data_IF_722117911664
#
_entry.id   IF_722117911664
#
_cell.length_a   1.000
_cell.length_b   1.000
_cell.length_c   1.000
_cell.angle_alpha   90.00
_cell.angle_beta   90.00
_cell.angle_gamma   90.00
#
_symmetry.space_group_name_H-M   'P 1'
#
loop_
_entity.id
_entity.type
_entity.pdbx_description
1 polymer ?
#
# COMPACT_ATOMS: atom_id res chain seq x y z
N UNK A 1 41.38 -17.36 58.03
CA UNK A 1 40.82 -16.12 58.42
C UNK A 1 39.97 -15.34 57.60
N UNK A 2 38.93 -16.24 57.76
CA UNK A 2 37.67 -16.34 58.99
C UNK A 2 37.11 -14.72 58.79
N UNK A 3 35.64 -14.47 58.66
CA UNK A 3 34.27 -15.55 58.68
C UNK A 3 33.43 -14.50 59.11
N UNK A 4 32.34 -14.60 58.42
CA UNK A 4 30.92 -13.93 58.88
C UNK A 4 30.42 -12.81 57.98
N UNK A 5 29.24 -13.05 57.29
CA UNK A 5 28.02 -14.05 57.46
C UNK A 5 26.71 -13.87 57.75
N UNK A 6 25.77 -13.60 57.04
CA UNK A 6 24.27 -13.89 57.12
C UNK A 6 23.88 -12.95 57.66
N UNK A 7 21.99 -12.99 57.61
CA UNK A 7 21.28 -13.81 57.24
C UNK A 7 19.78 -13.17 56.64
N UNK A 8 18.61 -13.70 56.08
CA UNK A 8 17.81 -13.34 55.73
C UNK A 8 16.57 -13.42 57.19
N UNK A 9 15.32 -12.28 56.42
CA UNK A 9 14.19 -12.84 57.09
C UNK A 9 13.04 -12.34 56.34
N UNK A 10 12.24 -12.83 55.34
CA UNK A 10 10.16 -12.72 55.32
C UNK A 10 10.32 -12.07 56.36
N UNK A 11 9.07 -11.44 56.26
CA UNK A 11 7.93 -10.96 56.74
C UNK A 11 6.56 -10.55 55.65
N UNK A 12 5.47 -11.41 55.75
CA UNK A 12 4.26 -10.71 55.12
C UNK A 12 3.69 -10.18 56.01
N UNK A 13 2.73 -8.37 55.47
CA UNK A 13 1.22 -8.22 56.19
C UNK A 13 0.77 -7.58 54.79
N UNK A 14 -0.62 -7.89 54.20
CA UNK A 14 -1.48 -8.76 54.65
C UNK A 14 -2.49 -7.73 55.43
N UNK A 15 -3.52 -6.73 54.33
CA UNK A 15 -4.66 -6.16 54.66
C UNK A 15 -5.55 -6.40 53.36
N UNK A 16 -6.40 -7.24 53.07
CA UNK A 16 -7.48 -7.18 52.07
C UNK A 16 -8.63 -6.41 53.42
N UNK A 17 -9.65 -5.61 52.68
CA UNK A 17 -11.11 -6.05 53.15
C UNK A 17 -11.69 -5.30 52.11
N UNK A 18 -12.76 -5.17 50.97
CA UNK A 18 -13.88 -6.47 51.09
C UNK A 18 -14.93 -6.21 50.06
N UNK A 19 -15.04 -7.47 49.18
CA UNK A 19 -16.08 -7.28 48.32
C UNK A 19 -17.45 -6.91 49.32
N UNK A 20 -18.65 -6.41 48.21
CA UNK A 20 -20.05 -6.66 48.50
C UNK A 20 -20.78 -6.20 46.94
N UNK A 21 -21.65 -7.70 46.88
CA UNK A 21 -22.17 -7.84 45.31
C UNK A 21 -23.61 -6.99 46.02
N UNK A 22 -24.49 -6.80 44.72
CA UNK A 22 -25.69 -7.17 45.01
C UNK A 22 -26.51 -6.19 43.28
N UNK A 23 -26.95 -6.66 43.22
CA UNK A 23 -28.01 -7.21 42.39
C UNK A 23 -29.49 -5.96 41.48
N UNK A 24 -29.50 -6.41 40.38
CA UNK A 24 -30.96 -6.88 39.66
C UNK A 24 -31.59 -5.28 40.48
N UNK A 25 -32.24 -4.44 39.48
CA UNK A 25 -34.08 -4.04 39.63
C UNK A 25 -34.25 -3.58 38.06
N UNK A 26 -35.12 -4.01 37.48
CA UNK A 26 -35.97 -4.23 36.60
C UNK A 26 -37.24 -3.32 36.07
N UNK A 27 -37.48 -2.88 35.11
CA UNK A 27 -38.82 -1.99 34.87
C UNK A 27 -38.87 -0.52 34.57
N UNK A 28 -39.66 -0.07 33.69
CA UNK A 28 -40.62 0.85 33.64
C UNK A 28 -40.61 1.58 32.37
N UNK A 29 -41.12 0.92 31.43
CA UNK A 29 -41.68 1.37 30.27
C UNK A 29 -42.66 3.20 30.03
N UNK A 30 -42.51 4.18 29.81
CA UNK A 30 -43.77 4.91 29.45
C UNK A 30 -43.62 6.08 28.55
N UNK A 31 -44.15 5.38 27.18
CA UNK A 31 -45.44 6.42 26.45
C UNK A 31 -44.83 7.97 25.85
N UNK A 32 -45.05 7.95 24.52
CA UNK A 32 -45.09 9.54 23.48
C UNK A 32 -45.13 8.61 22.22
N UNK A 33 -46.14 8.11 22.00
CA UNK A 33 -46.60 8.24 20.62
C UNK A 33 -47.25 9.49 19.99
N UNK A 34 -46.54 9.51 18.46
CA UNK A 34 -47.41 10.48 17.55
C UNK A 34 -47.32 9.82 16.21
N UNK A 35 -48.29 9.56 15.75
CA UNK A 35 -48.46 8.82 14.41
C UNK A 35 -47.97 10.34 13.32
N UNK A 36 -47.80 10.01 12.11
CA UNK A 36 -48.09 10.75 10.99
C UNK A 36 -48.25 9.69 9.74
N UNK A 37 -49.66 9.56 9.58
CA UNK A 37 -49.82 8.36 8.82
C UNK A 37 -48.99 8.22 7.11
N UNK A 38 -48.68 7.20 6.42
CA UNK A 38 -48.92 7.07 5.04
C UNK A 38 -48.49 5.70 5.17
N UNK A 39 -50.82 5.36 4.20
CA UNK A 39 -50.76 4.02 3.68
C UNK A 39 -50.70 4.29 2.91
N UNK A 40 -49.79 3.64 1.35
CA UNK A 40 -51.01 3.35 0.25
C UNK A 40 -49.52 2.46 -0.85
N UNK A 41 -50.56 1.30 -0.47
CA UNK A 41 -50.44 -0.05 -1.54
C UNK A 41 -49.01 0.30 -2.94
N UNK A 42 -48.71 -1.46 -2.73
CA UNK A 42 -47.94 -1.87 -4.05
C UNK A 42 -48.05 -3.09 -3.67
N UNK A 43 -47.79 -4.04 -3.77
CA UNK A 43 -48.20 -5.33 -4.48
C UNK A 43 -46.77 -6.66 -4.03
N UNK A 44 -47.48 -7.94 -3.40
CA UNK A 44 -46.35 -8.88 -2.63
C UNK A 44 -46.94 -9.71 -3.99
N UNK A 45 -45.72 -10.10 -4.88
CA UNK A 45 -45.24 -11.06 -5.74
C UNK A 45 -44.29 -11.46 -6.37
N UNK A 46 -43.17 -12.02 -5.57
CA UNK A 46 -43.08 -13.52 -5.25
C UNK A 46 -42.14 -14.27 -6.43
N UNK A 47 -41.01 -14.13 -5.98
CA UNK A 47 -40.02 -15.17 -6.53
C UNK A 47 -38.58 -14.76 -5.80
N UNK A 48 -38.44 -16.06 -5.38
CA UNK A 48 -36.80 -16.16 -4.55
C UNK A 48 -35.77 -16.38 -5.81
N UNK A 49 -34.99 -16.01 -5.94
CA UNK A 49 -33.80 -16.57 -6.29
C UNK A 49 -32.42 -15.70 -6.32
N UNK A 50 -31.85 -16.96 -5.12
CA UNK A 50 -30.37 -16.60 -4.72
C UNK A 50 -29.95 -15.32 -4.36
N UNK A 51 -29.33 -15.70 -2.73
CA UNK A 51 -28.63 -15.16 -2.30
C UNK A 51 -27.30 -15.01 -3.20
N UNK A 52 -26.96 -14.44 -3.86
CA UNK A 52 -25.74 -14.45 -4.03
C UNK A 52 -24.58 -13.47 -2.94
N UNK A 53 -23.71 -14.88 -2.36
CA UNK A 53 -22.45 -14.46 -1.89
C UNK A 53 -21.15 -13.99 -2.91
N UNK A 54 -21.86 -12.74 -3.63
CA UNK A 54 -20.50 -11.86 -3.92
C UNK A 54 -19.49 -11.88 -2.98
N UNK A 55 -18.37 -12.45 -3.25
CA UNK A 55 -16.94 -12.45 -2.25
C UNK A 55 -16.57 -11.03 -3.13
N UNK A 56 -17.17 -10.19 -3.14
CA UNK A 56 -16.71 -9.09 -3.42
C UNK A 56 -15.63 -8.09 -2.06
N UNK A 57 -14.83 -8.19 -2.42
CA UNK A 57 -13.56 -7.04 -1.81
C UNK A 57 -13.39 -6.87 -0.50
N UNK A 58 -12.94 -7.41 -0.24
CA UNK A 58 -11.87 -7.51 1.53
C UNK A 58 -11.48 -6.38 2.06
N UNK A 59 -11.40 -4.79 0.74
CA UNK A 59 -10.90 -3.54 1.31
C UNK A 59 -12.20 -3.03 1.18
N UNK A 60 -12.10 -2.39 2.79
CA UNK A 60 -13.26 -1.10 3.25
C UNK A 60 -14.04 0.00 2.43
N UNK A 61 -14.69 0.47 2.64
CA UNK A 61 -15.45 1.91 2.53
C UNK A 61 -14.43 2.12 1.11
N UNK A 62 -15.79 3.00 0.16
CA UNK A 62 -15.06 3.47 -1.35
C UNK A 62 -15.34 4.97 -0.73
N UNK A 63 -15.08 5.55 0.11
CA UNK A 63 -14.78 7.00 0.72
C UNK A 63 -13.66 7.82 0.88
N UNK A 64 -12.19 7.20 0.03
CA UNK A 64 -10.87 8.00 0.21
C UNK A 64 -10.20 7.19 -0.67
N UNK A 65 -10.51 6.55 -1.94
CA UNK A 65 -9.84 6.36 -3.04
C UNK A 65 -10.05 7.45 -3.97
N UNK A 66 -8.64 8.20 -4.70
CA UNK A 66 -8.93 9.07 -5.78
C UNK A 66 -9.35 7.97 -7.37
N UNK A 67 -10.62 8.55 -7.88
CA UNK A 67 -10.85 8.51 -8.58
C UNK A 67 -10.79 9.55 -9.56
N UNK A 68 -10.20 8.97 -11.03
CA UNK A 68 -9.92 9.20 -12.38
C UNK A 68 -10.64 9.34 -13.79
N UNK A 69 -10.87 9.74 -14.25
CA UNK A 69 -11.42 9.86 -16.01
C UNK A 69 -10.24 10.71 -17.11
N UNK A 70 -10.24 9.69 -17.90
CA UNK A 70 -9.49 9.97 -19.28
C UNK A 70 -10.39 10.51 -20.48
N UNK A 71 -9.47 11.13 -20.86
CA UNK A 71 -10.25 11.58 -22.60
C UNK A 71 -9.27 10.80 -23.74
N UNK A 72 -9.70 10.04 -24.43
CA UNK A 72 -8.72 9.32 -25.08
C UNK A 72 -9.43 10.21 -26.82
N UNK A 73 -7.61 10.30 -27.18
CA UNK A 73 -7.83 10.51 -28.95
C UNK A 73 -7.35 9.21 -29.79
N UNK A 74 -7.42 8.93 -30.94
CA UNK A 74 -6.84 8.08 -31.69
C UNK A 74 -5.79 9.20 -32.13
N UNK A 75 -4.32 7.98 -32.06
CA UNK A 75 -2.97 8.32 -33.28
C UNK A 75 -3.26 7.97 -34.37
N UNK A 76 -2.42 8.25 -35.02
CA UNK A 76 -2.11 8.20 -36.62
C UNK A 76 -1.79 6.52 -37.40
N UNK A 77 -1.87 6.06 -36.06
CA UNK A 77 -2.20 4.46 -36.39
C UNK A 77 -2.85 3.62 -35.90
N UNK A 78 -3.99 4.69 -35.23
CA UNK A 78 -5.30 4.00 -34.43
C UNK A 78 -5.11 3.43 -33.23
N UNK A 79 -4.16 3.55 -32.18
CA UNK A 79 -3.84 3.51 -31.08
C UNK A 79 -4.64 4.85 -30.61
N UNK A 80 -4.89 4.41 -29.07
CA UNK A 80 -5.51 5.31 -28.33
C UNK A 80 -4.31 6.09 -27.48
N UNK A 81 -4.56 7.39 -27.41
CA UNK A 81 -3.74 8.49 -26.69
C UNK A 81 -4.26 9.03 -26.13
N UNK A 82 -4.02 9.51 -24.38
CA UNK A 82 -4.43 10.42 -23.44
C UNK A 82 -4.37 11.59 -24.09
N UNK A 83 -5.58 12.20 -23.79
CA UNK A 83 -5.20 13.82 -24.28
C UNK A 83 -5.61 14.88 -23.36
N UNK A 84 -7.03 14.05 -22.19
CA UNK A 84 -6.90 14.54 -20.84
C UNK A 84 -7.12 13.93 -20.07
N UNK A 85 -6.81 14.31 -18.45
CA UNK A 85 -6.65 13.53 -17.39
C UNK A 85 -7.03 14.73 -16.16
N UNK A 86 -8.58 13.84 -15.49
CA UNK A 86 -8.69 14.67 -14.72
C UNK A 86 -9.06 13.89 -13.15
N UNK A 87 -8.73 14.34 -12.47
CA UNK A 87 -9.32 13.41 -10.74
C UNK A 87 -10.68 13.92 -10.23
N UNK A 88 -10.87 13.10 -9.62
CA UNK A 88 -13.08 13.48 -9.50
C UNK A 88 -12.95 13.15 -7.96
N UNK A 89 -13.03 14.49 -7.19
CA UNK A 89 -13.18 14.81 -6.16
C UNK A 89 -14.93 14.77 -6.12
N UNK A 90 -15.56 14.20 -5.23
CA UNK A 90 -16.95 14.34 -4.80
C UNK A 90 -17.57 14.91 -5.73
N UNK A 91 -17.92 13.96 -6.81
CA UNK A 91 -18.33 14.59 -8.33
C UNK A 91 -17.97 15.96 -8.96
N UNK A 92 -16.65 16.73 -8.65
CA UNK A 92 -15.83 17.41 -9.30
C UNK A 92 -14.94 16.74 -10.03
N UNK A 93 -14.62 17.18 -11.20
CA UNK A 93 -13.93 16.99 -12.17
C UNK A 93 -12.70 18.49 -11.94
N UNK A 94 -11.31 18.12 -11.57
CA UNK A 94 -10.17 19.02 -11.60
C UNK A 94 -9.16 18.62 -12.17
N UNK A 95 -8.54 19.34 -13.16
CA UNK A 95 -7.73 18.90 -14.45
C UNK A 95 -6.26 18.49 -13.92
N UNK A 96 -6.23 17.22 -14.38
CA UNK A 96 -4.45 17.32 -13.96
C UNK A 96 -3.26 17.28 -15.40
N UNK A 97 -2.30 17.60 -14.82
CA UNK A 97 -1.24 17.70 -16.17
C UNK A 97 -0.88 16.96 -16.58
N UNK A 98 -1.10 16.55 -17.71
CA UNK A 98 -0.52 15.35 -18.80
C UNK A 98 1.03 15.75 -19.30
N UNK A 99 1.51 17.24 -19.30
CA UNK A 99 2.60 17.58 -19.80
C UNK A 99 3.89 17.07 -18.93
N UNK A 100 4.69 16.36 -20.25
CA UNK A 100 5.68 15.48 -19.48
C UNK A 100 5.47 14.16 -19.09
N UNK A 101 4.66 13.72 -19.43
CA UNK A 101 4.02 12.48 -19.39
C UNK A 101 3.89 11.60 -20.70
N UNK A 102 4.14 10.53 -20.72
CA UNK A 102 4.08 9.05 -21.52
C UNK A 102 2.75 8.39 -21.42
N UNK A 103 1.66 7.56 -21.65
CA UNK A 103 0.91 6.92 -21.90
C UNK A 103 1.01 5.73 -22.13
N UNK A 104 0.24 4.64 -21.53
CA UNK A 104 0.41 3.49 -22.32
C UNK A 104 -1.28 3.13 -21.97
N UNK A 105 -2.43 2.53 -23.01
CA UNK A 105 -3.71 2.26 -22.72
C UNK A 105 -4.26 0.98 -22.92
N UNK A 106 -4.20 0.29 -22.11
CA UNK A 106 -4.93 -0.86 -22.50
C UNK A 106 -6.04 -1.16 -22.71
N UNK A 107 -6.74 -1.90 -23.40
CA UNK A 107 -7.76 -2.49 -23.99
C UNK A 107 -8.46 -3.66 -23.81
N UNK A 108 -9.94 -3.91 -23.06
CA UNK A 108 -10.28 -5.82 -23.46
C UNK A 108 -10.36 -6.14 -24.83
N UNK A 109 -10.80 -6.90 -25.02
CA UNK A 109 -11.57 -7.61 -26.21
C UNK A 109 -12.64 -6.88 -27.13
N UNK A 110 -13.49 -6.21 -26.33
CA UNK A 110 -14.46 -5.46 -27.31
C UNK A 110 -14.41 -4.07 -26.91
N UNK A 111 -12.96 -3.42 -26.91
CA UNK A 111 -12.39 -2.13 -26.96
C UNK A 111 -12.83 -1.22 -25.65
N UNK A 112 -13.23 -1.63 -24.62
CA UNK A 112 -13.11 -0.68 -23.38
C UNK A 112 -11.67 -0.59 -22.77
N UNK A 113 -11.38 0.33 -22.24
CA UNK A 113 -9.87 0.70 -21.74
C UNK A 113 -10.40 0.00 -20.22
N UNK A 114 -8.96 -0.68 -19.57
CA UNK A 114 -9.45 -1.15 -18.26
C UNK A 114 -8.24 -1.38 -17.88
N UNK A 115 -7.40 -0.38 -18.66
CA UNK A 115 -6.22 0.13 -17.62
C UNK A 115 -5.34 0.74 -18.34
N UNK A 116 -4.84 2.07 -17.84
CA UNK A 116 -3.84 3.15 -17.95
C UNK A 116 -2.94 3.58 -17.22
N UNK A 117 -1.89 3.36 -18.05
CA UNK A 117 -0.36 3.18 -17.06
C UNK A 117 0.38 4.61 -17.72
N UNK A 118 0.41 5.97 -16.66
CA UNK A 118 1.17 6.85 -16.50
C UNK A 118 2.56 7.09 -16.57
N UNK A 119 3.78 7.41 -16.93
CA UNK A 119 5.07 7.78 -16.92
C UNK A 119 5.55 9.03 -17.11
N UNK A 120 5.30 9.91 -15.49
CA UNK A 120 5.97 11.05 -15.43
C UNK A 120 7.14 11.11 -15.41
N UNK A 121 8.09 12.36 -16.48
CA UNK A 121 9.43 12.54 -16.27
C UNK A 121 9.70 14.11 -15.37
N UNK A 122 9.70 13.56 -14.18
CA UNK A 122 10.66 14.90 -13.22
C UNK A 122 12.21 14.77 -13.54
N UNK A 123 12.56 15.68 -12.75
CA UNK A 123 14.21 16.18 -12.86
C UNK A 123 14.82 15.06 -12.49
N UNK A 124 14.78 14.35 -11.14
CA UNK A 124 15.79 13.43 -10.60
C UNK A 124 14.87 11.97 -10.49
N UNK A 125 13.24 11.95 -10.99
CA UNK A 125 12.85 10.61 -10.72
C UNK A 125 11.85 10.20 -12.40
N UNK A 126 11.54 9.43 -12.67
CA UNK A 126 10.52 9.35 -12.97
C UNK A 126 9.63 8.00 -12.53
N UNK A 127 8.39 8.52 -12.23
CA UNK A 127 7.27 8.39 -11.91
C UNK A 127 6.34 7.32 -12.71
N UNK A 128 6.00 6.45 -11.99
CA UNK A 128 5.02 5.82 -12.92
C UNK A 128 3.77 5.38 -11.92
N UNK A 129 2.29 5.93 -12.48
CA UNK A 129 0.86 5.35 -11.80
C UNK A 129 -0.06 4.44 -13.11
N UNK A 130 -0.10 3.67 -12.29
CA UNK A 130 -1.21 2.79 -13.03
C UNK A 130 -2.75 3.06 -12.32
N UNK A 131 -3.60 3.00 -13.45
CA UNK A 131 -4.77 3.44 -13.18
C UNK A 131 -5.71 2.74 -13.52
N UNK A 132 -7.00 1.27 -13.03
CA UNK A 132 -7.98 0.31 -13.65
C UNK A 132 -9.45 0.79 -13.50
N UNK A 133 -9.88 0.63 -14.80
CA UNK A 133 -11.07 0.74 -14.71
C UNK A 133 -12.22 -1.13 -14.48
N UNK A 134 -12.33 -1.18 -13.37
CA UNK A 134 -12.82 -2.78 -13.32
C UNK A 134 -14.00 -2.96 -13.68
N UNK A 135 -14.74 -1.99 -13.39
CA UNK A 135 -16.10 -2.27 -13.71
C UNK A 135 -16.64 -1.46 -14.93
N UNK A 136 -16.14 -1.07 -15.38
CA UNK A 136 -16.21 -0.50 -16.87
C UNK A 136 -17.17 1.11 -17.08
N UNK A 137 -17.18 1.57 -16.02
CA UNK A 137 -18.20 2.73 -15.83
C UNK A 137 -17.68 4.10 -16.35
N UNK A 138 -16.54 3.83 -16.97
CA UNK A 138 -15.04 5.22 -17.02
C UNK A 138 -14.57 5.49 -16.03
N UNK A 139 -14.66 5.48 -14.82
CA UNK A 139 -13.95 6.36 -13.63
C UNK A 139 -12.68 5.10 -13.39
N UNK A 140 -11.25 5.46 -13.18
CA UNK A 140 -10.52 4.54 -12.76
C UNK A 140 -9.72 5.03 -11.32
N UNK A 141 -9.38 3.69 -10.55
CA UNK A 141 -8.75 4.30 -9.57
C UNK A 141 -7.12 3.74 -9.63
N UNK A 142 -6.53 4.74 -8.84
CA UNK A 142 -5.25 4.41 -8.82
C UNK A 142 -4.60 3.31 -8.20
N UNK A 143 -4.02 2.39 -8.72
CA UNK A 143 -4.00 1.14 -7.64
C UNK A 143 -2.36 0.72 -7.55
N UNK A 144 -1.70 1.46 -8.45
CA UNK A 144 -0.10 1.37 -8.34
C UNK A 144 0.72 2.69 -8.39
N UNK A 145 1.67 3.24 -7.63
CA UNK A 145 2.49 4.21 -7.71
C UNK A 145 4.00 3.46 -7.79
N UNK A 146 4.94 4.40 -7.82
CA UNK A 146 6.23 3.95 -8.35
C UNK A 146 7.36 5.06 -8.61
N UNK A 147 8.28 6.06 -7.95
CA UNK A 147 8.92 6.86 -7.86
C UNK A 147 10.62 5.91 -8.24
N UNK A 148 10.92 6.28 -8.83
CA UNK A 148 12.22 5.84 -9.94
C UNK A 148 13.31 6.64 -9.93
N UNK A 149 14.19 6.82 -9.30
CA UNK A 149 15.59 7.51 -9.33
C UNK A 149 16.35 7.20 -10.07
N UNK A 150 16.62 8.45 -11.20
CA UNK A 150 17.21 8.69 -12.28
C UNK A 150 18.75 8.71 -12.41
N UNK A 151 19.00 9.11 -10.71
CA UNK A 151 20.73 9.64 -10.29
C UNK A 151 20.75 9.27 -8.79
N UNK A 152 21.76 9.08 -8.18
CA UNK A 152 22.21 8.65 -6.97
C UNK A 152 21.90 10.33 -6.23
N UNK A 153 22.03 11.43 -6.63
CA UNK A 153 22.10 12.46 -6.05
C UNK A 153 21.07 12.64 -4.98
N UNK A 154 21.26 12.25 -3.86
CA UNK A 154 19.97 12.65 -2.50
C UNK A 154 19.25 11.25 -2.19
N UNK A 155 19.84 10.12 -3.25
CA UNK A 155 19.59 8.70 -2.62
C UNK A 155 20.11 8.19 -1.44
N UNK A 156 18.91 7.54 -0.86
CA UNK A 156 19.65 7.12 0.55
C UNK A 156 20.09 5.96 0.79
N UNK A 157 21.36 6.02 1.21
CA UNK A 157 22.34 4.62 1.20
C UNK A 157 21.59 3.53 2.97
N UNK A 158 22.14 2.38 2.53
CA UNK A 158 21.60 1.76 3.75
C UNK A 158 22.40 0.51 3.39
N UNK A 159 23.05 -0.37 5.07
CA UNK A 159 23.44 -1.37 5.32
C UNK A 159 23.11 -2.12 5.75
N UNK A 160 22.17 -3.65 5.20
CA UNK A 160 21.14 -4.65 5.58
C UNK A 160 22.61 -5.48 6.08
N UNK A 161 21.90 -6.02 7.65
CA UNK A 161 22.70 -7.05 8.12
C UNK A 161 21.72 -8.45 8.02
N UNK A 162 22.63 -9.42 7.57
CA UNK A 162 22.14 -10.91 6.83
C UNK A 162 22.10 -11.99 8.02
N UNK A 163 21.24 -12.64 8.30
CA UNK A 163 21.28 -13.93 9.44
C UNK A 163 22.25 -14.47 8.21
N UNK A 164 22.54 -15.99 9.21
CA UNK A 164 22.73 -17.08 8.90
C UNK A 164 22.26 -17.67 7.46
N UNK A 165 21.02 -17.22 7.66
CA UNK A 165 20.33 -18.06 6.39
C UNK A 165 19.65 -17.30 5.34
N UNK A 166 20.09 -15.72 5.35
CA UNK A 166 20.06 -14.51 4.35
C UNK A 166 19.18 -13.54 4.62
N UNK A 167 17.98 -14.19 6.04
CA UNK A 167 17.05 -13.25 6.65
C UNK A 167 17.69 -11.78 6.72
N UNK A 168 17.42 -10.62 6.15
CA UNK A 168 18.19 -9.25 7.17
C UNK A 168 17.15 -9.03 8.36
N UNK A 169 18.16 -8.87 9.84
CA UNK A 169 17.81 -8.81 10.76
C UNK A 169 17.97 -7.40 11.25
N UNK A 170 18.64 -6.01 10.48
CA UNK A 170 18.74 -4.83 10.66
C UNK A 170 19.15 -4.17 9.57
N UNK A 171 18.54 -2.89 9.22
CA UNK A 171 18.14 -2.15 8.49
C UNK A 171 19.01 -0.41 9.03
N UNK A 172 20.49 -0.41 8.11
CA UNK A 172 21.34 0.83 8.85
C UNK A 172 21.31 2.13 7.72
N UNK A 173 20.73 2.72 7.76
CA UNK A 173 20.24 3.71 7.04
C UNK A 173 21.84 4.68 6.98
N UNK A 174 22.76 5.01 6.15
CA UNK A 174 23.79 5.48 5.83
C UNK A 174 23.80 7.04 5.88
N UNK A 175 23.68 8.01 7.23
CA UNK A 175 23.62 9.76 7.16
C UNK A 175 25.24 10.10 7.42
N UNK A 176 25.22 11.50 7.22
CA UNK A 176 26.32 12.52 7.30
C UNK A 176 27.02 12.51 8.53
N UNK A 177 26.56 11.64 9.53
CA UNK A 177 26.78 11.32 10.97
C UNK A 177 27.31 9.76 11.14
N UNK A 178 27.33 9.59 10.26
CA UNK A 178 27.08 7.85 10.62
C UNK A 178 26.13 6.79 10.08
N UNK A 179 25.84 5.57 10.38
CA UNK A 179 25.11 4.89 10.22
C UNK A 179 24.05 5.09 11.56
N UNK A 180 22.75 5.10 11.03
CA UNK A 180 21.79 4.55 12.01
C UNK A 180 20.83 3.54 11.91
N UNK A 181 20.90 3.03 13.34
CA UNK A 181 19.88 1.68 13.07
C UNK A 181 18.36 2.16 12.94
N UNK A 182 17.85 1.60 11.86
CA UNK A 182 16.23 1.36 11.55
C UNK A 182 15.61 0.28 12.23
N UNK A 183 15.32 0.91 13.08
CA UNK A 183 14.00 -0.80 13.75
C UNK A 183 13.08 -1.54 12.73
N UNK A 184 13.21 -2.66 12.37
CA UNK A 184 12.43 -3.61 11.16
C UNK A 184 11.25 -3.51 12.26
N UNK A 185 10.42 -3.01 11.88
CA UNK A 185 8.67 -3.08 12.55
C UNK A 185 8.09 -4.27 12.03
N UNK A 186 6.73 -4.36 13.12
CA UNK A 186 6.05 -6.11 12.74
C UNK A 186 5.05 -5.81 11.51
N UNK A 187 5.05 -4.64 10.82
CA UNK A 187 4.54 -4.33 9.61
C UNK A 187 5.40 -4.34 8.21
N UNK A 188 6.53 -4.41 8.38
CA UNK A 188 7.65 -4.69 7.72
C UNK A 188 8.48 -5.87 7.44
N UNK A 189 8.22 -5.87 5.73
CA UNK A 189 8.86 -7.41 5.52
C UNK A 189 10.32 -6.59 4.84
N UNK A 190 11.35 -8.12 4.70
CA UNK A 190 12.64 -7.62 3.75
C UNK A 190 12.92 -8.43 2.98
N UNK A 191 13.16 -8.46 1.47
CA UNK A 191 13.88 -9.62 0.18
C UNK A 191 14.39 -9.16 -0.18
N UNK A 192 16.17 -9.92 -0.11
CA UNK A 192 16.93 -10.04 -0.79
C UNK A 192 16.80 -10.88 -1.87
N UNK A 193 16.85 -10.09 -3.16
CA UNK A 193 17.16 -10.38 -4.30
C UNK A 193 18.36 -10.49 -5.34
N UNK A 194 18.68 -11.26 -5.90
CA UNK A 194 19.89 -11.34 -7.34
C UNK A 194 19.30 -11.15 -8.32
N UNK A 195 19.40 -10.38 -8.93
CA UNK A 195 19.37 -10.18 -10.25
C UNK A 195 20.18 -9.80 -11.47
N UNK A 196 21.06 -11.10 -11.77
CA UNK A 196 22.13 -10.71 -13.20
C UNK A 196 23.47 -10.56 -12.23
N UNK A 197 23.36 -11.12 -10.99
CA UNK A 197 24.84 -10.72 -9.93
C UNK A 197 24.58 -9.12 -9.66
N UNK A 198 23.20 -8.62 -9.28
CA UNK A 198 23.39 -7.18 -8.60
C UNK A 198 22.19 -8.07 -7.64
N UNK A 199 22.38 -7.11 -6.32
CA UNK A 199 21.93 -7.90 -5.26
C UNK A 199 20.88 -6.29 -5.49
N UNK A 200 19.76 -6.89 -5.34
CA UNK A 200 18.42 -5.84 -4.61
C UNK A 200 18.09 -6.21 -3.29
N UNK A 201 17.27 -5.08 -2.30
CA UNK A 201 16.34 -5.35 -1.37
C UNK A 201 15.11 -4.58 -1.29
N UNK A 202 13.88 -5.46 -1.21
CA UNK A 202 12.80 -4.53 -1.22
C UNK A 202 12.14 -4.87 0.05
N UNK A 203 12.18 -3.58 0.49
CA UNK A 203 11.34 -3.37 2.18
C UNK A 203 9.97 -3.07 1.49
N UNK A 204 8.96 -3.96 1.92
CA UNK A 204 7.77 -3.62 2.00
C UNK A 204 7.10 -3.47 3.59
N UNK A 205 6.29 -2.21 3.43
CA UNK A 205 5.76 -2.16 4.32
C UNK A 205 4.31 -2.32 4.23
N UNK A 206 3.37 -3.14 4.84
CA UNK A 206 1.71 -3.68 5.28
C UNK A 206 1.06 -2.45 5.88
N UNK A 207 0.21 -1.84 5.91
CA UNK A 207 -0.99 -0.84 6.71
C UNK A 207 -2.36 -1.28 6.22
N UNK A 208 -2.98 -0.40 6.62
CA UNK A 208 -4.47 -1.14 6.76
C UNK A 208 -5.16 -1.79 5.38
N UNK A 209 -4.98 -0.72 4.66
CA UNK A 209 -5.70 -0.24 3.25
C UNK A 209 -4.14 -0.43 1.68
N UNK A 210 -3.20 -0.15 2.10
CA UNK A 210 -2.40 0.01 1.06
C UNK A 210 -0.99 -0.78 1.68
N UNK A 211 -0.36 -1.27 0.81
CA UNK A 211 1.27 -1.68 0.69
C UNK A 211 2.18 -0.53 0.17
N UNK A 212 2.95 0.25 0.89
CA UNK A 212 4.06 0.80 0.59
C UNK A 212 5.71 -0.16 0.19
N UNK A 213 6.24 0.35 -0.65
CA UNK A 213 7.51 -0.39 -0.74
C UNK A 213 8.99 0.39 -1.10
N UNK A 214 10.12 0.25 -0.87
CA UNK A 214 11.36 0.92 -0.91
C UNK A 214 12.38 -0.53 -1.51
N UNK A 215 12.94 -0.02 -3.02
CA UNK A 215 13.86 -0.78 -3.25
C UNK A 215 15.44 -0.55 -3.88
N UNK A 216 15.90 -1.05 -2.99
CA UNK A 216 17.35 -0.62 -2.98
C UNK A 216 18.15 -1.66 -3.80
N UNK A 217 19.81 -1.09 -4.51
CA UNK A 217 20.20 -1.93 -4.96
C UNK A 217 21.97 -1.76 -4.70
N UNK A 218 22.84 -2.71 -4.58
CA UNK A 218 24.44 -2.59 -4.81
C UNK A 218 24.80 -3.18 -6.34
N UNK A 219 25.27 -2.15 -6.82
CA UNK A 219 25.19 -2.04 -7.96
C UNK A 219 27.20 -2.51 -7.92
N UNK A 220 27.85 -2.52 -7.02
CA UNK A 220 29.12 -2.80 -6.64
C UNK A 220 29.93 -3.43 -5.74
N UNK A 221 29.17 -3.95 -5.30
CA UNK A 221 29.41 -5.37 -4.35
C UNK A 221 29.98 -5.00 -3.24
N UNK A 222 29.86 -3.66 -2.66
CA UNK A 222 30.61 -2.99 -1.25
C UNK A 222 29.45 -3.67 -0.03
N UNK A 223 28.60 -3.68 -0.10
CA UNK A 223 27.42 -4.07 0.80
C UNK A 223 26.53 -2.79 1.57
N UNK A 224 26.96 -1.69 0.43
CA UNK A 224 26.44 -0.64 0.97
C UNK A 224 25.41 -0.26 -0.59
N UNK A 225 23.86 -0.54 -0.32
CA UNK A 225 22.67 -0.24 -1.18
C UNK A 225 22.13 0.85 -1.45
N UNK A 226 22.07 1.66 -2.40
CA UNK A 226 21.37 3.04 -2.88
C UNK A 226 19.66 2.82 -3.05
N UNK A 227 18.94 3.53 -2.68
CA UNK A 227 17.45 3.48 -2.71
C UNK A 227 17.59 4.45 -4.15
N UNK A 228 16.68 3.12 -5.09
CA UNK A 228 16.75 3.35 -6.73
C UNK A 228 14.98 3.52 -6.56
N UNK A 229 14.47 3.17 -5.81
CA UNK A 229 12.65 3.47 -5.98
C UNK A 229 11.91 3.35 -4.35
N UNK A 230 10.66 4.12 -4.57
CA UNK A 230 9.66 3.93 -3.85
C UNK A 230 8.25 4.24 -4.61
N UNK A 231 7.12 3.44 -3.73
CA UNK A 231 6.19 3.40 -4.22
C UNK A 231 5.23 3.01 -2.97
N UNK A 232 3.46 2.59 -4.12
CA UNK A 232 2.42 2.04 -3.10
C UNK A 232 1.45 1.72 -4.16
N UNK A 233 1.34 0.24 -3.33
CA UNK A 233 0.03 -0.35 -4.30
C UNK A 233 -0.94 -0.71 -3.55
N UNK A 234 -2.27 -1.28 -4.08
CA UNK A 234 -3.23 -1.31 -3.66
C UNK A 234 -3.69 -2.89 -4.17
N UNK A 235 -3.40 -2.83 -5.26
CA UNK A 235 -3.50 -4.03 -6.40
C UNK A 235 -2.82 -5.28 -5.55
N UNK A 236 -3.22 -6.46 -5.80
CA UNK A 236 -2.90 -7.83 -5.65
C UNK A 236 -1.84 -8.11 -6.54
N UNK A 237 -2.03 -7.18 -8.13
CA UNK A 237 -1.57 -7.74 -9.07
C UNK A 237 0.24 -7.42 -8.94
N UNK A 238 0.28 -6.58 -7.98
CA UNK A 238 1.91 -6.64 -7.52
C UNK A 238 2.27 -7.06 -6.33
N UNK A 239 1.68 -8.21 -5.75
CA UNK A 239 2.17 -8.35 -4.54
C UNK A 239 1.95 -10.04 -4.28
N UNK A 240 3.14 -10.79 -3.70
CA UNK A 240 3.12 -11.73 -3.43
C UNK A 240 1.68 -12.49 -2.78
N UNK A 241 2.08 -14.12 -2.53
CA UNK A 241 1.14 -14.93 -2.21
C UNK A 241 1.40 -14.79 -0.60
N UNK A 242 2.04 -13.97 0.34
CA UNK A 242 2.35 -12.92 1.12
C UNK A 242 2.51 -12.26 2.03
N UNK A 243 1.67 -11.50 0.35
CA UNK A 243 1.53 -9.82 0.96
C UNK A 243 2.69 -9.03 0.85
N UNK A 244 4.10 -9.41 0.20
CA UNK A 244 4.90 -8.75 -0.08
C UNK A 244 5.00 -8.30 -1.30
N UNK A 245 5.71 -7.21 -1.78
CA UNK A 245 5.57 -6.64 -3.13
C UNK A 245 6.34 -8.16 -3.78
N UNK A 246 5.78 -7.89 -5.09
CA UNK A 246 6.55 -9.45 -6.29
C UNK A 246 7.21 -8.25 -6.70
N UNK A 247 8.81 -8.63 -6.46
CA UNK A 247 9.95 -7.90 -7.58
C UNK A 247 9.85 -7.76 -9.05
N UNK A 248 9.00 -9.52 -9.38
CA UNK A 248 8.98 -9.65 -10.71
C UNK A 248 8.19 -8.70 -11.21
N UNK A 249 7.13 -8.28 -10.41
CA UNK A 249 5.66 -7.55 -11.00
C UNK A 249 6.56 -5.72 -11.14
N UNK A 250 7.21 -5.48 -10.64
CA UNK A 250 7.91 -3.92 -10.55
C UNK A 250 8.55 -4.23 -11.35
N UNK A 251 9.36 -4.94 -11.73
CA UNK A 251 11.19 -4.91 -12.35
C UNK A 251 10.89 -4.62 -13.22
N UNK A 252 10.27 -4.14 -14.22
CA UNK A 252 9.90 -3.75 -15.70
C UNK A 252 10.09 -1.85 -15.28
N UNK A 253 9.70 -1.25 -14.07
CA UNK A 253 9.28 -0.26 -14.08
C UNK A 253 11.24 0.22 -13.60
N UNK A 254 11.97 -0.33 -13.46
CA UNK A 254 13.25 -0.01 -12.02
C UNK A 254 14.27 0.67 -13.37
N UNK A 255 13.69 0.04 -14.78
CA UNK A 255 14.86 0.99 -15.91
C UNK A 255 15.60 1.97 -15.78
N UNK A 256 14.64 3.29 -15.13
CA UNK A 256 15.21 4.44 -15.19
C UNK A 256 16.48 4.69 -14.25
N UNK A 257 16.27 3.59 -13.36
CA UNK A 257 17.44 3.68 -12.23
C UNK A 257 18.71 2.78 -13.26
N UNK A 258 18.72 2.49 -14.07
CA UNK A 258 19.91 1.72 -14.95
C UNK A 258 21.22 2.99 -14.88
N UNK A 259 20.64 4.14 -15.01
CA UNK A 259 21.66 5.35 -15.04
C UNK A 259 22.48 5.38 -13.46
N UNK A 260 21.94 4.93 -12.53
CA UNK A 260 22.36 5.02 -10.90
C UNK A 260 23.96 3.98 -11.07
N UNK A 261 24.69 4.57 -10.84
CA UNK A 261 25.90 3.33 -10.63
C UNK A 261 26.22 3.78 -9.22
N UNK A 262 26.33 3.06 -7.90
CA UNK A 262 26.32 3.43 -6.59
C UNK A 262 27.56 2.14 -6.82
#
# INVERSE_FOLDING_TARGET
MSRHGSRYEDRYYGSRYSRHDSDHDDHGSRYGSRHSDHDDHGSRYGSRHSDHDDHGSRYGSHDDQDLYSFTFAPDINGNLDVTQMFEIERGRAEWQSIRRSEFTVEQDLVGNVVNVTETEFKWNEVEVKSYSDLDGDGLFTQDFEIEVATSARGAEQHEFIFDLNGNITADLELTWRGARNDWIRSNESYQEIDVFGISHVVKTTTDWNEVEFEVFRDDNGDGIYTQIAEGETQSDAFLDLSGNVDFAAIQAHLAPADTIIG
#
